data_IF_780861168571
#
_entry.id   IF_780861168571
#
_cell.length_a   1.000
_cell.length_b   1.000
_cell.length_c   1.000
_cell.angle_alpha   90.00
_cell.angle_beta   90.00
_cell.angle_gamma   90.00
#
_symmetry.space_group_name_H-M   'P 1'
#
loop_
_entity.id
_entity.type
_entity.pdbx_description
1 polymer ?
#
# COMPACT_ATOMS: atom_id res chain seq x y z
N UNK A 1 -9.00 -73.87 27.22
CA UNK A 1 -8.26 -73.08 28.14
C UNK A 1 -8.84 -71.63 26.33
N UNK A 2 -9.14 -70.78 27.51
CA UNK A 2 -9.21 -69.35 26.58
C UNK A 2 -8.06 -68.90 25.59
N UNK A 3 -8.07 -67.25 24.76
CA UNK A 3 -9.48 -66.89 23.86
C UNK A 3 -8.87 -66.67 22.40
N UNK A 4 -10.13 -66.31 21.91
CA UNK A 4 -11.01 -65.48 21.60
C UNK A 4 -9.79 -63.54 21.02
N UNK A 5 -9.14 -63.68 19.86
CA UNK A 5 -9.07 -62.79 19.51
C UNK A 5 -9.93 -62.12 18.38
N UNK A 6 -10.52 -60.92 19.33
CA UNK A 6 -11.54 -59.62 18.21
C UNK A 6 -10.58 -59.24 17.54
N UNK A 7 -10.60 -59.29 16.46
CA UNK A 7 -10.07 -57.94 15.43
C UNK A 7 -11.39 -56.93 15.67
N UNK A 8 -10.96 -56.29 16.40
CA UNK A 8 -12.00 -54.74 16.57
C UNK A 8 -11.43 -53.98 15.17
N UNK A 9 -11.56 -53.90 13.89
CA UNK A 9 -11.92 -53.29 13.03
C UNK A 9 -12.55 -52.07 13.45
N UNK A 10 -12.07 -51.25 14.30
CA UNK A 10 -13.01 -49.75 14.22
C UNK A 10 -12.62 -49.10 12.40
N UNK A 11 -14.03 -49.48 11.71
CA UNK A 11 -14.12 -48.82 10.65
C UNK A 11 -14.80 -47.21 10.83
N UNK A 12 -13.79 -46.51 10.87
CA UNK A 12 -13.96 -45.64 11.01
C UNK A 12 -14.60 -45.17 9.54
N UNK A 13 -16.24 -44.89 9.85
CA UNK A 13 -17.03 -44.54 8.74
C UNK A 13 -16.29 -43.21 7.72
N UNK A 14 -15.77 -43.28 7.14
CA UNK A 14 -15.27 -42.45 5.69
C UNK A 14 -16.48 -41.49 5.09
N UNK A 15 -16.83 -40.78 5.64
CA UNK A 15 -17.93 -39.82 5.06
C UNK A 15 -17.80 -39.75 3.94
N UNK A 16 -18.80 -39.81 2.55
CA UNK A 16 -18.62 -39.96 1.34
C UNK A 16 -18.68 -39.03 0.40
N UNK A 17 -18.23 -37.81 1.27
CA UNK A 17 -17.61 -36.35 0.80
C UNK A 17 -15.94 -36.47 1.38
N UNK A 18 -15.21 -36.87 1.92
CA UNK A 18 -13.75 -36.86 2.76
C UNK A 18 -13.25 -36.50 1.14
N UNK A 19 -13.55 -38.24 0.36
CA UNK A 19 -12.50 -37.94 -0.53
C UNK A 19 -12.62 -36.93 -2.14
N UNK A 20 -13.70 -36.45 -1.97
CA UNK A 20 -13.35 -34.79 -2.74
C UNK A 20 -12.87 -34.15 -1.98
N UNK A 21 -12.54 -33.77 -0.89
CA UNK A 21 -11.81 -32.76 -0.06
C UNK A 21 -10.56 -33.09 0.44
N UNK A 22 -10.40 -34.47 0.07
CA UNK A 22 -8.74 -35.43 0.39
C UNK A 22 -7.67 -34.71 -0.54
N UNK A 23 -7.36 -33.79 -0.29
CA UNK A 23 -6.08 -34.15 -1.67
C UNK A 23 -5.76 -32.50 -1.76
N UNK A 24 -4.52 -32.47 -1.68
CA UNK A 24 -3.52 -30.50 -1.75
C UNK A 24 -4.27 -29.90 -2.67
N UNK A 25 -5.15 -30.23 -3.99
CA UNK A 25 -5.49 -29.29 -5.17
C UNK A 25 -7.35 -28.47 -4.53
N UNK A 26 -7.88 -29.69 -3.94
CA UNK A 26 -9.50 -29.55 -4.22
C UNK A 26 -10.00 -28.72 -3.13
N UNK A 27 -9.02 -28.37 -1.70
CA UNK A 27 -9.55 -26.96 -0.94
C UNK A 27 -9.64 -25.98 -1.43
N UNK A 28 -9.15 -25.42 -2.78
CA UNK A 28 -9.71 -24.40 -3.52
C UNK A 28 -10.39 -24.63 -4.78
N UNK A 29 -11.23 -25.42 -4.64
CA UNK A 29 -12.37 -25.82 -5.98
C UNK A 29 -13.61 -24.86 -5.49
N UNK A 30 -13.72 -24.76 -3.56
CA UNK A 30 -15.06 -23.90 -3.12
C UNK A 30 -14.36 -22.16 -2.93
N UNK A 31 -15.11 -21.70 -3.83
CA UNK A 31 -14.96 -20.34 -2.88
C UNK A 31 -15.12 -19.83 -1.66
N UNK A 32 -14.61 -18.72 -1.18
CA UNK A 32 -14.80 -18.46 0.33
C UNK A 32 -16.47 -18.39 0.71
N UNK A 33 -16.65 -18.10 -0.15
CA UNK A 33 -18.68 -17.67 -0.11
C UNK A 33 -19.11 -19.06 0.16
N UNK A 34 -18.63 -20.02 -0.36
CA UNK A 34 -19.24 -21.25 -0.50
C UNK A 34 -19.06 -22.01 0.94
N UNK A 35 -17.45 -21.90 1.45
CA UNK A 35 -16.85 -22.45 2.22
C UNK A 35 -17.38 -21.76 3.72
N UNK A 36 -17.50 -20.58 3.83
CA UNK A 36 -18.67 -19.82 4.90
C UNK A 36 -20.12 -20.84 4.70
N UNK A 37 -20.70 -20.63 3.70
CA UNK A 37 -22.00 -20.97 3.85
C UNK A 37 -21.97 -22.81 4.17
N UNK A 38 -20.97 -23.50 3.98
CA UNK A 38 -21.07 -24.96 4.20
C UNK A 38 -21.06 -24.97 5.51
N UNK A 39 -20.04 -24.13 6.37
CA UNK A 39 -19.93 -24.36 7.51
C UNK A 39 -21.07 -23.45 8.48
N UNK A 40 -21.33 -22.56 8.24
CA UNK A 40 -22.83 -22.22 8.46
C UNK A 40 -24.43 -23.17 8.58
N UNK A 41 -24.26 -24.13 7.50
CA UNK A 41 -25.01 -24.96 7.38
C UNK A 41 -25.00 -26.24 8.12
N UNK A 42 -23.51 -26.45 8.09
CA UNK A 42 -23.46 -28.14 8.26
C UNK A 42 -22.11 -27.99 9.57
N UNK A 43 -22.26 -28.53 11.00
CA UNK A 43 -21.61 -28.73 11.70
C UNK A 43 -20.13 -29.64 11.56
N UNK A 44 -20.88 -30.83 11.01
CA UNK A 44 -19.92 -31.79 10.56
C UNK A 44 -18.69 -31.18 9.09
N UNK A 45 -19.35 -30.24 8.32
CA UNK A 45 -18.47 -29.61 7.17
C UNK A 45 -17.44 -28.82 7.97
N UNK A 46 -17.93 -28.05 9.07
CA UNK A 46 -16.51 -27.45 9.97
C UNK A 46 -15.73 -27.54 10.11
N UNK A 47 -15.76 -29.33 10.46
CA UNK A 47 -14.34 -29.77 10.90
C UNK A 47 -13.07 -30.49 9.43
N UNK A 48 -13.89 -30.31 8.03
CA UNK A 48 -13.30 -30.36 6.98
C UNK A 48 -12.46 -29.12 6.61
N UNK A 49 -12.75 -27.37 7.29
CA UNK A 49 -12.11 -26.44 7.14
C UNK A 49 -11.32 -26.23 8.52
N UNK A 50 -10.59 -27.35 9.25
CA UNK A 50 -10.04 -26.99 10.28
C UNK A 50 -8.45 -25.85 10.38
N UNK A 51 -8.03 -26.10 11.29
CA UNK A 51 -6.62 -25.34 10.99
C UNK A 51 -5.90 -25.47 9.97
N UNK A 52 -5.60 -27.05 10.22
CA UNK A 52 -4.11 -26.99 8.90
C UNK A 52 -4.31 -26.75 7.68
N UNK A 53 -6.16 -27.42 7.43
CA UNK A 53 -6.95 -26.79 5.59
C UNK A 53 -6.93 -25.11 5.56
N UNK A 54 -7.14 -24.65 6.16
CA UNK A 54 -7.33 -23.45 6.60
C UNK A 54 -5.63 -22.56 6.15
N UNK A 55 -4.45 -23.34 6.69
CA UNK A 55 -3.34 -22.59 6.66
C UNK A 55 -3.07 -22.69 5.30
N UNK A 56 -2.87 -24.16 5.38
CA UNK A 56 -2.80 -24.35 3.85
C UNK A 56 -3.66 -23.80 2.43
N UNK A 57 -4.39 -23.32 2.98
CA UNK A 57 -5.39 -22.29 1.32
C UNK A 57 -4.77 -20.87 1.80
N UNK A 58 -4.72 -20.19 3.11
CA UNK A 58 -4.42 -18.74 3.22
C UNK A 58 -2.68 -18.92 2.79
N UNK A 59 -1.59 -19.57 2.80
CA UNK A 59 -0.73 -19.61 2.06
C UNK A 59 -0.67 -20.37 0.47
N UNK A 60 -1.20 -20.87 -0.14
CA UNK A 60 -1.68 -20.85 -1.30
C UNK A 60 -2.45 -19.21 -1.80
N UNK A 61 -3.42 -18.79 -1.15
CA UNK A 61 -3.75 -17.45 -1.75
C UNK A 61 -2.84 -16.69 -1.51
N UNK A 62 -2.16 -16.10 -0.37
CA UNK A 62 -1.07 -15.09 -0.22
C UNK A 62 -0.01 -15.27 -1.31
N UNK A 63 0.18 -16.78 -1.94
CA UNK A 63 1.24 -17.02 -2.99
C UNK A 63 1.09 -16.36 -4.14
N UNK A 64 -0.60 -16.50 -4.91
CA UNK A 64 -1.65 -16.09 -5.94
C UNK A 64 -1.87 -14.82 -5.77
N UNK A 65 -1.97 -14.27 -4.79
CA UNK A 65 -2.33 -12.89 -4.83
C UNK A 65 -1.80 -11.96 -5.25
N UNK A 66 -2.18 -11.32 -6.49
CA UNK A 66 -1.31 -10.02 -7.20
C UNK A 66 -0.72 -8.77 -6.19
N UNK A 67 0.40 -8.58 -6.25
CA UNK A 67 0.79 -7.39 -5.56
C UNK A 67 1.72 -7.82 -4.21
N UNK A 68 1.26 -9.18 -3.47
CA UNK A 68 2.01 -9.19 -2.18
C UNK A 68 3.20 -10.00 -2.46
N UNK A 69 3.60 -10.28 -3.85
CA UNK A 69 5.07 -10.84 -4.00
C UNK A 69 5.57 -10.22 -5.53
N UNK A 70 6.68 -9.34 -4.89
CA UNK A 70 7.81 -8.60 -5.64
C UNK A 70 9.11 -9.46 -6.11
N UNK A 71 9.14 -9.89 -7.51
CA UNK A 71 10.38 -10.45 -8.16
C UNK A 71 10.77 -9.22 -8.84
N UNK A 72 11.99 -8.71 -7.91
CA UNK A 72 13.27 -7.56 -8.44
C UNK A 72 13.99 -8.61 -9.63
N UNK A 73 14.26 -7.68 -10.35
CA UNK A 73 15.36 -8.32 -11.34
C UNK A 73 17.08 -9.18 -10.80
N UNK A 74 17.01 -11.00 -10.25
CA UNK A 74 17.79 -11.32 -10.20
C UNK A 74 18.03 -11.45 -8.33
N UNK A 75 17.28 -10.86 -8.02
CA UNK A 75 17.00 -10.84 -6.29
C UNK A 75 15.59 -11.78 -5.54
N UNK A 76 15.77 -12.34 -4.75
CA UNK A 76 15.03 -12.82 -3.84
C UNK A 76 13.84 -12.23 -3.95
N UNK A 77 12.56 -13.43 -4.22
CA UNK A 77 11.01 -12.33 -4.10
C UNK A 77 10.75 -12.04 -3.02
N UNK A 78 10.11 -11.02 -2.46
CA UNK A 78 9.99 -10.01 -1.06
C UNK A 78 8.53 -10.42 -1.49
N UNK A 79 8.32 -11.29 -0.24
CA UNK A 79 6.92 -10.82 0.40
C UNK A 79 6.50 -10.17 1.49
N UNK A 80 5.66 -9.35 1.10
CA UNK A 80 5.14 -7.65 1.43
C UNK A 80 4.01 -8.37 2.49
N UNK A 81 3.46 -9.31 2.82
CA UNK A 81 2.21 -9.94 3.91
C UNK A 81 2.27 -10.97 4.34
N UNK A 82 2.48 -11.37 5.48
CA UNK A 82 2.43 -12.75 6.00
C UNK A 82 1.33 -12.54 6.73
N UNK A 83 0.61 -13.95 7.95
CA UNK A 83 0.07 -13.87 8.81
C UNK A 83 1.08 -14.94 9.53
N UNK A 84 0.69 -14.55 11.16
CA UNK A 84 1.30 -15.46 11.92
C UNK A 84 0.48 -16.08 12.64
N UNK A 85 0.16 -17.23 11.48
CA UNK A 85 -0.74 -18.34 11.44
C UNK A 85 -0.30 -19.12 12.19
N UNK A 86 0.36 -19.65 13.18
CA UNK A 86 0.32 -20.59 14.04
C UNK A 86 -0.43 -20.03 15.19
N UNK A 87 -0.25 -18.80 15.36
CA UNK A 87 -0.93 -18.50 16.54
C UNK A 87 -2.32 -18.12 16.06
N UNK A 88 -2.95 -17.79 15.31
CA UNK A 88 -4.61 -18.26 14.65
C UNK A 88 -5.72 -19.40 15.21
N UNK A 89 -6.06 -19.24 15.72
CA UNK A 89 -7.09 -20.13 15.81
C UNK A 89 -8.00 -20.10 14.31
N UNK A 90 -9.10 -21.10 14.30
CA UNK A 90 -9.75 -21.57 13.29
C UNK A 90 -10.70 -20.39 13.24
N UNK A 91 -11.22 -19.61 13.56
CA UNK A 91 -11.84 -18.32 13.23
C UNK A 91 -11.14 -17.16 12.62
N UNK A 92 -10.12 -16.92 13.11
CA UNK A 92 -9.14 -15.88 12.35
C UNK A 92 -8.78 -16.62 11.63
N UNK A 93 -7.98 -17.56 11.28
CA UNK A 93 -7.56 -18.48 9.85
C UNK A 93 -8.33 -18.31 8.55
N UNK A 94 -9.74 -18.46 9.12
CA UNK A 94 -11.12 -18.36 8.60
C UNK A 94 -10.90 -16.95 8.02
N UNK A 95 -10.64 -15.73 8.97
CA UNK A 95 -11.01 -14.58 8.69
C UNK A 95 -9.86 -14.03 7.57
N UNK A 96 -8.55 -14.62 7.69
CA UNK A 96 -7.55 -14.27 7.10
C UNK A 96 -7.11 -14.69 5.90
N UNK A 97 -8.42 -15.84 5.71
CA UNK A 97 -8.46 -16.42 4.36
C UNK A 97 -9.73 -15.87 3.29
N UNK A 98 -10.38 -14.97 3.97
CA UNK A 98 -11.55 -14.36 3.68
C UNK A 98 -11.23 -12.72 3.37
N UNK A 99 -9.57 -12.13 3.89
CA UNK A 99 -9.27 -10.95 3.58
C UNK A 99 -8.65 -11.18 2.14
N UNK A 100 -7.89 -12.19 2.38
CA UNK A 100 -7.18 -12.56 1.70
C UNK A 100 -7.49 -12.86 -0.41
N UNK A 101 -8.53 -13.84 -0.04
CA UNK A 101 -9.04 -14.26 -1.21
C UNK A 101 -9.88 -13.16 -1.61
N UNK A 102 -10.67 -11.98 -0.69
CA UNK A 102 -11.71 -11.10 -1.45
C UNK A 102 -10.95 -9.61 -1.92
N UNK A 103 -9.66 -9.98 -1.89
CA UNK A 103 -8.83 -9.02 -3.03
C UNK A 103 -8.68 -7.46 -2.67
N UNK A 104 -8.03 -7.33 -3.76
CA UNK A 104 -8.21 -5.48 -3.50
C UNK A 104 -6.70 -5.18 -2.93
N UNK A 105 -5.62 -5.88 -2.58
CA UNK A 105 -4.23 -5.73 -1.94
C UNK A 105 -3.09 -5.16 -2.89
N UNK A 106 -3.56 -5.10 -4.09
CA UNK A 106 -2.75 -4.15 -5.22
C UNK A 106 -2.05 -2.69 -4.21
N UNK A 107 -3.10 -1.58 -4.16
CA UNK A 107 -2.79 -0.60 -4.12
C UNK A 107 -1.93 -0.34 -2.27
N UNK A 108 -2.59 -1.49 -1.41
CA UNK A 108 -1.73 -1.18 -0.30
C UNK A 108 -0.56 -1.69 -0.30
N UNK A 109 -0.51 -2.87 -1.40
CA UNK A 109 0.91 -3.16 -0.96
C UNK A 109 1.98 -2.47 -2.15
N UNK A 110 1.49 -1.50 -2.44
CA UNK A 110 2.18 -0.13 -3.21
C UNK A 110 3.08 0.68 -1.73
N UNK A 111 1.44 0.90 -1.23
CA UNK A 111 2.05 1.33 0.27
C UNK A 111 3.36 0.69 0.91
N UNK A 112 3.32 -0.43 1.41
CA UNK A 112 3.76 -1.20 1.99
C UNK A 112 4.95 -1.61 1.49
N UNK A 113 5.35 -1.40 0.78
CA UNK A 113 7.03 -1.70 -0.07
C UNK A 113 7.35 -0.17 -0.07
N UNK A 114 6.41 0.68 -0.23
CA UNK A 114 7.55 2.33 -0.28
C UNK A 114 8.00 2.20 1.06
N UNK A 115 6.71 2.39 1.81
CA UNK A 115 7.30 2.14 3.65
C UNK A 115 8.22 1.76 4.11
N UNK A 116 8.53 0.13 3.49
CA UNK A 116 9.23 -0.56 3.56
C UNK A 116 11.17 0.47 3.36
N UNK A 117 10.84 0.77 1.76
CA UNK A 117 11.83 1.72 1.41
C UNK A 117 12.42 2.72 2.18
N UNK A 118 11.30 3.73 2.65
CA UNK A 118 11.04 4.96 3.66
C UNK A 118 11.90 4.23 5.09
N UNK A 119 11.87 2.69 5.38
CA UNK A 119 12.40 2.63 6.96
C UNK A 119 11.33 2.61 7.64
N UNK A 120 10.18 3.25 7.52
CA UNK A 120 9.38 3.20 8.16
C UNK A 120 8.38 2.09 8.34
N UNK A 121 8.60 0.31 7.55
CA UNK A 121 8.30 -0.50 7.73
C UNK A 121 8.87 -1.91 7.94
N UNK A 122 8.56 -2.62 8.74
CA UNK A 122 9.13 -3.71 8.78
C UNK A 122 8.85 -5.02 8.03
N UNK A 123 9.64 -5.54 6.66
CA UNK A 123 9.17 -6.73 5.37
C UNK A 123 9.27 -7.87 5.66
N UNK A 124 8.38 -9.02 5.50
CA UNK A 124 6.67 -8.81 5.05
C UNK A 124 6.57 -8.36 6.47
N UNK A 125 4.95 -7.31 6.17
CA UNK A 125 4.50 -7.40 7.30
C UNK A 125 3.52 -8.40 7.84
N UNK A 126 3.86 -8.32 9.34
CA UNK A 126 2.98 -9.47 9.98
C UNK A 126 1.84 -9.28 10.55
N UNK A 127 0.72 -10.08 9.87
CA UNK A 127 -0.61 -9.72 10.12
C UNK A 127 -0.84 -10.57 11.27
N UNK A 128 -1.85 -10.34 12.57
CA UNK A 128 -1.68 -10.84 13.75
C UNK A 128 -3.24 -10.88 13.69
N UNK A 129 -4.25 -12.06 15.26
CA UNK A 129 -5.79 -11.71 15.11
C UNK A 129 -5.90 -10.07 15.48
N UNK A 130 -5.20 -9.29 16.61
CA UNK A 130 -5.86 -7.98 16.72
C UNK A 130 -5.83 -7.42 15.45
N UNK A 131 -4.99 -7.59 14.71
CA UNK A 131 -5.25 -6.86 12.98
C UNK A 131 -6.41 -7.13 12.38
N UNK A 132 -6.88 -8.36 12.54
CA UNK A 132 -8.18 -9.02 11.69
C UNK A 132 -9.34 -8.74 13.30
N UNK A 133 -9.23 -8.55 13.93
CA UNK A 133 -10.09 -7.97 15.10
C UNK A 133 -10.74 -6.49 15.06
N UNK A 134 -10.11 -5.68 14.36
CA UNK A 134 -10.33 -4.14 13.51
C UNK A 134 -11.65 -4.60 12.93
N UNK A 135 -12.55 -5.60 12.65
CA UNK A 135 -13.37 -5.95 12.12
C UNK A 135 -14.20 -6.81 13.11
N UNK A 136 -15.18 -6.70 13.31
CA UNK A 136 -16.30 -7.49 14.07
C UNK A 136 -16.60 -8.71 13.45
N UNK A 137 -17.19 -8.57 12.12
CA UNK A 137 -18.08 -9.26 11.06
C UNK A 137 -17.18 -9.03 9.53
N UNK A 138 -17.68 -10.26 8.64
CA UNK A 138 -17.19 -9.48 7.01
C UNK A 138 -18.25 -8.79 6.67
N UNK A 139 -19.05 -8.62 7.03
CA UNK A 139 -20.55 -7.49 6.41
C UNK A 139 -20.09 -5.85 7.08
N UNK A 140 -18.99 -5.69 8.20
CA UNK A 140 -18.51 -4.31 8.36
C UNK A 140 -17.00 -4.60 7.44
N UNK A 141 -16.63 -5.30 7.29
CA UNK A 141 -15.36 -5.61 6.52
C UNK A 141 -15.80 -4.87 4.83
N UNK A 142 -16.93 -5.76 4.65
CA UNK A 142 -17.25 -5.48 3.32
C UNK A 142 -17.69 -4.03 3.03
N UNK A 143 -18.26 -3.43 4.28
CA UNK A 143 -19.12 -2.15 4.09
C UNK A 143 -18.53 -0.93 3.67
N UNK A 144 -16.79 -1.04 3.96
CA UNK A 144 -15.78 -0.25 3.85
C UNK A 144 -15.47 0.09 2.48
N UNK A 145 -14.90 1.08 2.31
CA UNK A 145 -13.42 0.82 0.80
C UNK A 145 -12.41 0.35 1.05
N UNK A 146 -12.38 -0.78 0.06
CA UNK A 146 -11.55 -1.64 0.47
C UNK A 146 -10.23 -1.66 0.96
N UNK A 147 -9.88 -0.38 -0.07
CA UNK A 147 -8.43 0.45 0.86
C UNK A 147 -8.08 0.52 2.36
N UNK A 148 -9.28 1.06 3.05
CA UNK A 148 -9.37 1.50 4.38
C UNK A 148 -9.49 0.35 4.64
N UNK A 149 -9.96 -0.56 4.68
CA UNK A 149 -9.86 -1.96 5.54
C UNK A 149 -8.70 -2.37 5.62
N UNK A 150 -7.92 -2.32 4.19
CA UNK A 150 -6.36 -2.70 4.52
C UNK A 150 -5.87 -2.05 5.10
N UNK A 151 -5.97 -0.95 5.30
CA UNK A 151 -5.50 0.15 5.58
C UNK A 151 -5.27 0.09 7.74
N UNK A 152 -6.63 -0.03 7.91
CA UNK A 152 -6.98 -0.32 9.27
C UNK A 152 -6.28 -1.95 9.88
N UNK A 153 -5.54 -2.60 8.87
CA UNK A 153 -4.96 -4.18 9.34
C UNK A 153 -3.78 -3.85 9.34
N UNK A 154 -3.19 -2.74 7.98
CA UNK A 154 -1.34 -2.88 8.07
C UNK A 154 -0.88 -1.92 8.95
N UNK A 155 -1.97 -0.98 9.39
CA UNK A 155 -1.20 0.63 9.29
C UNK A 155 -0.52 0.93 10.68
N UNK A 156 -0.80 0.16 11.40
CA UNK A 156 -0.39 0.19 12.36
C UNK A 156 1.09 -0.39 12.78
N UNK A 157 1.47 -1.39 11.67
CA UNK A 157 2.74 -1.36 11.17
C UNK A 157 3.67 -0.73 10.69
N UNK A 158 3.77 0.25 9.85
CA UNK A 158 4.01 1.63 9.25
C UNK A 158 4.02 2.71 10.37
N UNK A 159 5.69 2.68 11.17
CA UNK A 159 5.91 3.34 12.23
C UNK A 159 7.11 4.31 11.55
N UNK A 160 5.91 5.79 12.06
CA UNK A 160 6.87 6.86 11.71
C UNK A 160 7.51 7.32 12.88
N UNK A 161 8.47 6.34 13.41
CA UNK A 161 9.15 6.51 15.06
C UNK A 161 8.41 7.52 15.97
N UNK A 162 9.30 7.58 17.24
CA UNK A 162 8.56 8.08 18.31
C UNK A 162 7.41 7.81 18.67
N UNK A 163 7.34 6.44 18.60
CA UNK A 163 5.75 5.68 19.09
C UNK A 163 5.01 6.09 18.12
N UNK A 164 4.96 6.84 17.40
CA UNK A 164 3.67 6.94 16.35
C UNK A 164 3.50 6.32 14.95
N UNK A 165 2.28 5.43 14.82
CA UNK A 165 1.95 5.03 13.28
C UNK A 165 1.23 5.58 12.57
N UNK A 166 0.92 4.89 11.68
CA UNK A 166 -0.15 4.87 10.39
C UNK A 166 -1.30 4.23 11.16
N UNK A 167 -2.34 4.73 12.33
CA UNK A 167 -3.17 4.20 12.73
C UNK A 167 -4.73 5.04 12.20
N UNK A 168 -5.45 4.69 11.75
CA UNK A 168 -6.89 4.56 11.80
C UNK A 168 -8.10 4.50 12.95
N UNK A 169 -8.35 5.57 13.21
CA UNK A 169 -9.39 6.20 14.11
C UNK A 169 -10.92 6.38 14.15
N UNK A 170 -11.59 5.56 14.67
CA UNK A 170 -12.93 6.13 14.41
C UNK A 170 -13.77 6.79 14.92
N UNK A 171 -13.70 8.38 15.11
CA UNK A 171 -14.69 9.04 16.09
C UNK A 171 -16.19 9.26 15.37
N UNK A 172 -17.37 8.75 16.08
CA UNK A 172 -18.39 8.73 15.27
C UNK A 172 -18.61 8.74 13.82
N UNK A 173 -18.70 9.76 12.99
CA UNK A 173 -18.99 9.54 11.27
C UNK A 173 -17.68 10.23 10.87
N UNK A 174 -16.72 10.32 11.70
CA UNK A 174 -15.17 10.64 11.19
C UNK A 174 -14.22 9.82 11.53
N UNK A 175 -13.24 10.05 10.39
CA UNK A 175 -12.24 9.32 10.63
C UNK A 175 -10.76 9.77 10.90
N UNK A 176 -10.22 9.28 11.71
CA UNK A 176 -8.66 10.37 11.69
C UNK A 176 -7.39 9.34 12.01
N UNK A 177 -7.15 9.62 11.48
CA UNK A 177 -5.41 9.31 10.63
C UNK A 177 -3.99 9.87 11.57
N UNK A 178 -2.97 8.86 12.24
CA UNK A 178 -2.23 9.15 12.88
C UNK A 178 -1.93 9.35 14.36
N UNK A 179 -3.02 10.33 14.11
CA UNK A 179 -3.64 10.71 15.99
C UNK A 179 -4.60 10.71 15.96
N UNK A 180 -5.36 10.45 17.41
CA UNK A 180 -6.54 10.12 17.47
C UNK A 180 -7.52 11.56 18.68
N UNK A 181 -6.99 12.95 17.37
CA UNK A 181 -7.01 13.92 18.04
C UNK A 181 -7.28 15.03 17.04
N UNK A 182 -8.28 16.27 17.22
CA UNK A 182 -8.97 17.25 16.30
C UNK A 182 -7.96 17.81 15.54
N UNK A 183 -8.17 17.98 13.98
CA UNK A 183 -7.03 18.00 13.36
C UNK A 183 -6.37 16.87 12.47
N UNK A 184 -6.82 15.68 12.75
CA UNK A 184 -6.17 14.51 11.95
C UNK A 184 -7.31 13.83 11.48
N UNK A 185 -8.00 14.75 11.20
CA UNK A 185 -9.32 14.49 10.55
C UNK A 185 -9.02 13.85 8.75
N UNK A 186 -9.25 12.80 8.27
CA UNK A 186 -9.49 12.60 6.68
C UNK A 186 -10.69 11.97 6.45
N UNK A 187 -11.39 12.96 5.56
CA UNK A 187 -13.03 12.48 5.22
C UNK A 187 -13.09 12.05 4.07
N UNK A 188 -14.08 11.49 3.60
CA UNK A 188 -14.32 11.32 1.83
C UNK A 188 -14.66 12.86 1.62
N UNK A 189 -14.04 12.92 -0.05
CA UNK A 189 -14.09 13.73 -0.78
C UNK A 189 -15.17 13.67 -1.55
N UNK A 190 -16.09 14.62 -1.25
CA UNK A 190 -17.40 15.11 -1.89
C UNK A 190 -16.84 16.07 -3.40
N UNK A 191 -16.10 16.13 -4.48
CA UNK A 191 -15.57 17.06 -5.07
C UNK A 191 -15.27 16.82 -6.61
N UNK A 192 -15.37 17.47 -7.15
CA UNK A 192 -15.38 17.34 -8.77
C UNK A 192 -13.50 16.57 -9.35
N UNK A 193 -12.67 17.27 -8.56
CA UNK A 193 -11.18 17.04 -9.12
C UNK A 193 -10.86 15.67 -9.80
N UNK A 194 -11.18 14.44 -8.72
CA UNK A 194 -10.45 13.53 -8.75
C UNK A 194 -12.05 12.49 -9.06
N UNK A 195 -13.07 13.08 -8.53
CA UNK A 195 -14.01 12.27 -9.01
C UNK A 195 -14.53 11.11 -9.84
N UNK A 196 -13.92 12.04 -11.53
CA UNK A 196 -13.82 11.10 -12.44
C UNK A 196 -13.08 9.90 -12.92
N UNK A 197 -12.16 10.04 -11.48
CA UNK A 197 -11.40 9.02 -11.43
C UNK A 197 -10.84 8.17 -10.30
N UNK A 198 -11.93 8.36 -9.48
CA UNK A 198 -12.13 7.83 -8.61
C UNK A 198 -12.37 6.24 -8.10
N UNK A 199 -12.09 5.78 -8.16
CA UNK A 199 -12.55 3.77 -7.70
C UNK A 199 -13.15 4.19 -6.05
N UNK A 200 -14.26 2.97 -6.25
CA UNK A 200 -15.11 2.76 -5.05
C UNK A 200 -14.08 2.27 -4.19
N UNK A 201 -13.41 1.41 -4.12
CA UNK A 201 -12.46 0.75 -3.28
C UNK A 201 -10.99 1.52 -2.67
N UNK A 202 -10.68 2.27 -2.89
CA UNK A 202 -10.15 3.41 -3.05
C UNK A 202 -10.15 5.10 -3.40
N UNK A 203 -11.56 5.53 -2.87
CA UNK A 203 -11.93 7.08 -2.60
C UNK A 203 -11.13 7.78 -2.55
N UNK A 204 -10.89 8.69 -3.56
CA UNK A 204 -10.55 10.29 -2.91
C UNK A 204 -10.80 10.45 -1.56
N UNK A 205 -9.61 11.62 -0.65
CA UNK A 205 -9.72 11.68 0.67
C UNK A 205 -9.26 13.47 0.35
N UNK A 206 -9.84 14.08 1.24
CA UNK A 206 -9.75 15.25 2.05
C UNK A 206 -8.70 14.84 3.51
N UNK A 207 -7.34 15.93 3.78
CA UNK A 207 -6.98 15.80 4.77
C UNK A 207 -6.37 17.08 4.91
N UNK A 208 -6.00 17.35 6.22
CA UNK A 208 -5.02 18.55 6.41
C UNK A 208 -3.77 18.18 7.38
N UNK A 209 -3.20 16.79 7.13
CA UNK A 209 -2.62 16.19 8.34
C UNK A 209 -1.28 16.46 7.30
N UNK A 210 -0.15 16.80 8.26
CA UNK A 210 1.21 17.20 7.30
C UNK A 210 2.14 16.81 8.30
N UNK A 211 3.35 16.73 7.92
CA UNK A 211 4.75 16.55 8.84
C UNK A 211 5.63 17.20 8.51
N UNK A 212 6.56 18.11 9.59
CA UNK A 212 7.48 18.96 9.49
C UNK A 212 8.44 18.53 10.53
N UNK A 213 9.84 18.51 10.12
CA UNK A 213 11.25 17.96 10.93
C UNK A 213 10.81 18.92 12.44
N UNK A 214 10.22 19.74 12.26
CA UNK A 214 10.25 21.00 14.14
C UNK A 214 9.32 20.75 14.71
N UNK A 215 7.97 20.48 14.24
CA UNK A 215 6.84 20.07 14.86
C UNK A 215 6.19 18.75 14.72
N UNK A 216 6.62 18.04 14.15
CA UNK A 216 6.35 16.64 13.78
C UNK A 216 5.27 16.42 13.49
N UNK A 217 4.16 15.80 13.56
CA UNK A 217 2.63 15.40 13.12
C UNK A 217 1.74 17.20 13.46
N UNK A 218 1.32 17.40 12.21
CA UNK A 218 0.53 18.76 12.63
C UNK A 218 -0.90 19.37 11.76
N UNK A 219 -1.72 19.74 12.29
CA UNK A 219 -2.34 19.97 11.07
C UNK A 219 -2.38 21.62 10.41
N UNK A 220 -2.26 21.49 9.29
CA UNK A 220 -2.52 22.48 8.18
C UNK A 220 -3.09 23.34 8.50
N UNK A 221 -2.65 24.62 8.55
CA UNK A 221 -3.42 25.98 8.88
C UNK A 221 -3.91 26.35 7.49
N UNK A 222 -5.10 26.93 7.58
CA UNK A 222 -5.76 27.81 7.35
C UNK A 222 -6.94 27.42 6.45
N UNK A 223 -7.96 27.84 4.95
CA UNK A 223 -9.35 27.20 5.07
C UNK A 223 -8.66 25.93 3.57
N UNK A 224 -7.68 25.59 3.04
CA UNK A 224 -7.24 24.65 2.09
C UNK A 224 -7.19 23.28 2.74
N UNK A 225 -7.79 22.29 2.24
CA UNK A 225 -7.49 20.76 2.95
C UNK A 225 -6.43 20.95 1.44
N UNK A 226 -5.84 19.54 1.75
CA UNK A 226 -5.13 18.76 0.65
C UNK A 226 -6.04 17.74 0.41
N UNK A 227 -6.80 17.59 -0.86
CA UNK A 227 -7.15 16.42 -1.22
C UNK A 227 -6.52 15.56 -2.50
N UNK A 228 -6.32 14.36 -1.37
CA UNK A 228 -5.63 13.02 -2.12
C UNK A 228 -6.48 12.72 -3.10
N UNK A 229 -6.03 12.08 -4.51
CA UNK A 229 -6.52 11.67 -5.47
C UNK A 229 -7.54 9.89 -5.15
N UNK A 230 -6.74 8.99 -3.85
CA UNK A 230 -7.50 8.38 -3.61
C UNK A 230 -6.34 8.22 -2.06
N UNK A 231 -6.98 7.08 -1.24
CA UNK A 231 -6.81 6.62 0.39
C UNK A 231 -5.52 6.38 -0.36
N UNK A 232 -5.16 5.54 -0.95
CA UNK A 232 -3.51 4.86 -1.66
C UNK A 232 -2.84 6.13 -1.60
N UNK A 233 -3.28 7.43 -2.42
CA UNK A 233 -2.48 8.39 -2.97
C UNK A 233 -1.74 9.25 -0.88
N UNK A 234 -2.97 9.39 -0.49
CA UNK A 234 -2.69 9.89 1.13
C UNK A 234 -1.58 9.18 1.57
N UNK A 235 -1.70 8.08 1.80
CA UNK A 235 -0.52 7.00 2.73
C UNK A 235 0.01 6.92 2.39
N UNK A 236 0.54 6.69 0.61
CA UNK A 236 1.98 7.13 -0.16
C UNK A 236 2.66 8.24 0.17
N UNK A 237 1.31 9.36 0.41
CA UNK A 237 1.52 10.80 0.30
C UNK A 237 2.56 11.27 1.81
N UNK A 238 2.00 10.19 2.98
CA UNK A 238 2.33 10.41 4.26
C UNK A 238 3.30 9.92 4.21
N UNK A 239 3.35 9.14 4.06
CA UNK A 239 4.97 8.16 4.15
C UNK A 239 6.03 8.84 3.21
N UNK A 240 6.07 9.70 1.76
CA UNK A 240 6.95 10.76 1.40
C UNK A 240 7.03 11.87 2.15
N UNK A 241 6.50 12.40 2.58
CA UNK A 241 6.02 13.38 3.46
C UNK A 241 6.90 13.38 5.14
N UNK A 242 6.98 12.23 5.46
CA UNK A 242 7.59 11.66 6.40
C UNK A 242 9.14 11.60 6.73
N UNK A 243 8.95 10.95 5.54
CA UNK A 243 10.62 10.08 4.54
C UNK A 243 11.34 11.60 4.31
N UNK A 244 10.89 12.52 3.86
CA UNK A 244 11.40 13.77 3.03
C UNK A 244 11.87 14.68 4.57
N UNK A 245 11.57 14.62 5.55
CA UNK A 245 11.49 15.83 6.44
C UNK A 245 12.22 15.21 7.71
N UNK A 246 12.48 13.49 7.87
CA UNK A 246 12.83 12.83 8.93
C UNK A 246 14.50 12.34 7.97
N UNK A 247 14.80 12.33 7.01
CA UNK A 247 15.81 11.79 6.61
C UNK A 247 16.94 13.11 5.85
N UNK A 248 17.95 13.00 5.53
CA UNK A 248 18.80 13.24 4.81
C UNK A 248 18.92 13.63 3.17
N UNK A 249 18.02 14.37 2.78
CA UNK A 249 17.77 13.93 1.15
C UNK A 249 18.50 15.06 0.30
N UNK A 250 18.94 14.87 -0.96
CA UNK A 250 19.37 15.83 -1.35
C UNK A 250 18.37 15.77 -2.82
N UNK A 251 18.41 17.44 -3.22
CA UNK A 251 17.11 17.70 -4.15
C UNK A 251 18.08 18.86 -5.63
N UNK A 252 17.30 18.58 -6.24
CA UNK A 252 17.55 19.84 -7.11
C UNK A 252 15.83 20.07 -8.12
N UNK A 253 15.60 21.46 -7.68
CA UNK A 253 14.41 22.29 -8.62
C UNK A 253 14.65 22.94 -9.91
N UNK A 254 13.33 22.82 -10.66
CA UNK A 254 13.50 23.41 -12.06
C UNK A 254 12.43 23.98 -11.86
N UNK A 255 12.12 25.39 -12.10
CA UNK A 255 10.73 25.72 -13.59
C UNK A 255 10.75 25.64 -14.19
N UNK A 256 9.78 25.00 -14.64
CA UNK A 256 9.34 24.69 -16.51
C UNK A 256 7.90 24.83 -17.22
N UNK A 257 8.39 25.53 -18.20
CA UNK A 257 7.28 25.46 -19.19
C UNK A 257 6.19 23.79 -19.10
N UNK A 258 4.95 24.16 -18.29
CA UNK A 258 3.92 22.99 -18.42
C UNK A 258 3.89 21.96 -19.43
N UNK A 259 4.25 22.89 -20.50
CA UNK A 259 3.51 22.11 -22.28
C UNK A 259 5.18 21.90 -22.91
N UNK A 260 6.28 22.42 -22.30
CA UNK A 260 7.47 21.69 -22.86
C UNK A 260 7.60 20.17 -22.78
N UNK A 261 8.25 19.96 -24.04
CA UNK A 261 9.23 19.04 -24.15
C UNK A 261 7.23 17.58 -24.61
N UNK A 262 6.92 18.65 -25.69
CA UNK A 262 5.87 17.44 -26.39
C UNK A 262 4.44 17.56 -24.92
N UNK A 263 4.32 18.17 -24.16
CA UNK A 263 3.40 18.51 -23.26
C UNK A 263 3.45 17.17 -22.19
N UNK A 264 4.66 16.82 -22.31
CA UNK A 264 5.39 15.44 -20.90
C UNK A 264 4.59 15.76 -19.33
N UNK A 265 4.97 16.81 -19.17
CA UNK A 265 4.97 17.35 -17.67
C UNK A 265 3.25 17.63 -17.44
N UNK A 266 2.45 18.24 -18.65
CA UNK A 266 1.51 18.32 -18.33
C UNK A 266 0.38 17.02 -18.52
N UNK A 267 0.66 16.25 -19.50
CA UNK A 267 0.18 15.01 -19.33
C UNK A 267 0.32 13.80 -18.23
N UNK A 268 1.88 14.04 -17.60
CA UNK A 268 1.46 13.70 -16.30
C UNK A 268 0.96 13.77 -15.10
N UNK A 269 0.69 15.37 -15.03
CA UNK A 269 -0.09 15.82 -13.93
C UNK A 269 -1.93 15.28 -14.35
N UNK A 270 -2.48 15.69 -15.67
CA UNK A 270 -3.74 15.57 -16.11
C UNK A 270 -4.43 13.98 -16.19
N UNK A 271 -2.99 13.14 -16.71
CA UNK A 271 -3.58 11.58 -16.73
C UNK A 271 -3.76 10.79 -15.21
N UNK A 272 -4.83 9.84 -15.45
CA UNK A 272 -5.52 9.51 -14.00
C UNK A 272 -4.43 8.84 -13.17
N UNK A 273 -4.75 9.31 -11.56
CA UNK A 273 -3.79 9.03 -10.30
C UNK A 273 -3.14 7.93 -10.13
N UNK A 274 -4.39 7.05 -10.63
CA UNK A 274 -4.12 5.25 -10.75
C UNK A 274 -3.77 4.79 -12.12
N UNK A 275 -3.20 5.74 -12.96
CA UNK A 275 -2.78 4.76 -14.40
C UNK A 275 -1.01 4.74 -13.88
N UNK A 276 -0.55 3.65 -14.09
CA UNK A 276 0.88 3.25 -14.22
C UNK A 276 1.83 4.34 -15.12
N UNK A 277 2.85 4.81 -14.41
CA UNK A 277 3.59 5.45 -15.10
C UNK A 277 5.14 4.99 -15.42
N UNK A 278 5.64 5.02 -16.51
CA UNK A 278 6.61 3.91 -17.12
C UNK A 278 7.61 4.76 -15.95
N UNK A 279 8.79 3.79 -15.92
CA UNK A 279 9.99 4.31 -14.82
C UNK A 279 9.35 4.57 -13.55
N UNK A 280 8.39 4.55 -12.86
CA UNK A 280 7.57 4.27 -11.96
C UNK A 280 7.28 3.44 -11.11
N UNK A 281 7.43 3.24 -9.57
CA UNK A 281 7.52 1.99 -8.74
C UNK A 281 6.11 1.64 -8.49
N UNK A 282 5.54 3.22 -7.92
CA UNK A 282 4.06 3.67 -7.18
C UNK A 282 3.93 5.35 -7.54
N UNK A 283 2.84 5.63 -7.77
CA UNK A 283 2.27 7.16 -7.61
C UNK A 283 1.86 8.22 -6.82
N UNK A 284 2.06 8.99 -6.24
CA UNK A 284 0.46 9.74 -5.41
C UNK A 284 0.32 11.50 -6.10
N UNK A 285 -0.79 10.84 -6.38
CA UNK A 285 -1.72 12.41 -6.67
C UNK A 285 -2.34 13.03 -5.81
N UNK A 286 -2.06 14.89 -5.88
CA UNK A 286 -2.64 15.89 -4.64
C UNK A 286 -2.93 17.03 -5.01
N UNK A 287 -4.10 17.61 -4.92
CA UNK A 287 -4.36 19.10 -5.26
C UNK A 287 -4.68 19.56 -3.91
N UNK A 288 -4.07 21.29 -3.73
CA UNK A 288 -4.67 22.02 -2.91
C UNK A 288 -5.08 23.39 -3.81
N UNK A 289 -6.38 23.49 -3.44
CA UNK A 289 -7.49 24.34 -4.31
C UNK A 289 -7.38 23.93 -6.40
N UNK A 290 -6.45 25.25 -6.33
CA UNK A 290 -6.34 24.91 -8.14
C UNK A 290 -4.43 24.37 -8.20
N UNK A 291 -4.04 24.06 -6.95
CA UNK A 291 -2.18 23.80 -7.14
C UNK A 291 -2.78 22.05 -7.53
N UNK A 292 -2.08 21.65 -8.26
CA UNK A 292 -2.49 19.94 -8.76
C UNK A 292 -0.48 19.69 -8.26
N UNK A 293 -0.54 18.55 -8.13
CA UNK A 293 0.63 17.83 -6.84
C UNK A 293 0.64 16.32 -7.21
N UNK A 294 2.00 15.75 -8.67
CA UNK A 294 1.97 14.58 -8.66
C UNK A 294 3.50 14.01 -7.99
N UNK A 295 3.67 13.01 -7.06
CA UNK A 295 4.53 12.31 -6.75
C UNK A 295 4.85 11.25 -7.57
N UNK A 296 5.87 10.73 -8.82
CA UNK A 296 6.69 9.61 -9.44
C UNK A 296 7.71 9.19 -8.40
N UNK A 297 7.38 7.87 -7.89
CA UNK A 297 8.06 7.22 -7.10
C UNK A 297 9.25 6.47 -8.18
N UNK A 298 10.69 6.69 -8.08
CA UNK A 298 11.40 6.04 -9.57
C UNK A 298 12.44 4.81 -8.60
N UNK A 299 12.26 4.28 -7.14
CA UNK A 299 13.18 3.64 -6.86
C UNK A 299 11.87 2.64 -6.13
N UNK A 300 12.49 1.40 -6.06
CA UNK A 300 11.63 -0.13 -5.41
C UNK A 300 12.59 -0.40 -4.41
N UNK A 301 12.22 -2.16 -3.56
CA UNK A 301 12.54 -2.79 -2.23
C UNK A 301 14.33 -3.03 -3.46
N UNK A 302 14.46 -2.99 -4.31
CA UNK A 302 15.82 -3.56 -5.15
C UNK A 302 16.52 -2.51 -5.18
N UNK A 303 16.03 -1.06 -4.49
CA UNK A 303 17.29 0.22 -4.51
C UNK A 303 17.67 0.17 -3.16
N UNK A 304 19.07 0.25 -3.14
CA UNK A 304 19.39 0.73 -1.42
C UNK A 304 19.67 2.35 -0.83
N UNK A 305 18.50 3.31 -2.03
CA UNK A 305 18.06 4.13 -1.88
C UNK A 305 17.14 4.64 -2.35
N UNK A 306 16.42 5.61 -2.03
CA UNK A 306 14.81 5.83 -2.44
C UNK A 306 15.15 7.33 -2.89
N UNK A 307 14.51 7.33 -4.72
CA UNK A 307 14.31 8.96 -5.21
C UNK A 307 12.96 8.53 -5.95
N UNK A 308 12.43 9.99 -5.75
CA UNK A 308 11.43 10.63 -6.30
C UNK A 308 11.40 11.52 -7.22
N UNK A 309 10.07 11.98 -8.13
CA UNK A 309 10.26 13.71 -8.52
C UNK A 309 9.13 13.63 -7.94
N UNK A 310 9.19 15.07 -7.53
CA UNK A 310 7.85 16.16 -7.32
C UNK A 310 7.72 16.91 -8.24
N UNK A 311 6.04 16.71 -9.42
CA UNK A 311 5.49 17.78 -10.39
C UNK A 311 4.35 18.79 -9.68
N UNK A 312 4.87 19.94 -9.71
CA UNK A 312 3.55 20.76 -8.94
C UNK A 312 3.66 21.87 -9.84
N UNK A 313 2.12 22.54 -9.85
CA UNK A 313 1.93 23.58 -10.48
C UNK A 313 2.57 24.45 -9.15
N UNK A 314 2.88 25.76 -10.50
CA UNK A 314 3.13 26.96 -9.60
C UNK A 314 1.95 28.27 -10.00
N UNK A 315 1.43 28.49 -8.58
CA UNK A 315 0.20 29.21 -9.05
C UNK A 315 -0.02 30.33 -10.15
N UNK A 316 -1.14 29.93 -11.16
CA UNK A 316 -1.74 31.06 -11.76
C UNK A 316 -0.60 30.95 -13.26
N UNK A 317 0.16 29.98 -13.42
CA UNK A 317 0.60 30.00 -14.57
C UNK A 317 1.09 28.70 -15.64
N UNK A 318 1.97 28.91 -16.67
CA UNK A 318 1.98 28.06 -17.63
C UNK A 318 3.13 26.85 -17.21
N UNK A 319 3.76 27.34 -15.90
CA UNK A 319 4.83 26.79 -15.53
C UNK A 319 4.61 25.80 -14.18
N UNK A 320 5.33 24.61 -14.05
CA UNK A 320 5.23 24.03 -12.98
C UNK A 320 6.88 23.38 -12.56
N UNK A 321 6.56 23.42 -11.52
CA UNK A 321 7.87 22.87 -10.77
C UNK A 321 8.22 21.54 -10.76
N UNK A 322 9.27 21.19 -10.99
CA UNK A 322 9.63 19.90 -11.04
C UNK A 322 11.36 19.96 -9.94
N UNK A 323 10.67 18.89 -8.82
CA UNK A 323 11.95 18.40 -7.36
C UNK A 323 12.21 17.18 -7.72
N UNK A 324 13.51 17.13 -7.78
CA UNK A 324 14.12 15.57 -7.98
C UNK A 324 14.73 15.43 -6.99
N UNK A 325 14.17 14.38 -5.70
CA UNK A 325 14.69 14.12 -4.59
C UNK A 325 15.25 12.79 -4.67
N UNK A 326 16.17 12.75 -3.67
CA UNK A 326 17.44 11.61 -3.38
C UNK A 326 17.98 10.80 -2.53
N UNK A 327 17.93 10.26 -1.99
CA UNK A 327 19.10 9.66 -0.56
C UNK A 327 20.44 8.43 -1.47
N UNK A 328 20.19 8.59 -2.65
CA UNK A 328 21.74 7.97 -3.67
C UNK A 328 22.37 8.72 -2.87
N UNK A 329 23.96 7.84 -2.60
CA UNK A 329 25.18 8.55 -1.72
C UNK A 329 25.78 9.14 -2.84
N UNK A 330 26.41 10.54 -2.35
CA UNK A 330 27.11 11.27 -3.41
C UNK A 330 28.46 10.10 -3.85
N UNK A 331 28.53 10.16 -4.89
CA UNK A 331 29.46 9.33 -5.71
C UNK A 331 30.87 10.51 -6.37
N UNK A 332 30.45 11.65 -5.57
CA UNK A 332 31.53 13.06 -5.97
C UNK A 332 32.28 13.37 -5.02
N UNK A 333 33.58 13.91 -5.27
CA UNK A 333 34.41 14.34 -4.07
C UNK A 333 34.17 15.55 -4.18
N UNK A 334 33.64 15.97 -4.52
CA UNK A 334 33.55 17.57 -4.49
C UNK A 334 31.94 18.64 -4.39
N UNK A 335 32.20 19.45 -3.17
CA UNK A 335 30.63 20.66 -3.10
C UNK A 335 30.76 21.60 -4.25
N UNK A 336 29.57 21.38 -4.76
CA UNK A 336 29.61 22.17 -6.52
C UNK A 336 29.32 21.66 -7.43
N UNK A 337 29.47 20.23 -7.47
CA UNK A 337 29.46 19.68 -8.76
C UNK A 337 27.67 19.19 -8.94
N UNK A 338 27.50 19.17 -10.28
CA UNK A 338 26.34 19.09 -10.74
C UNK A 338 25.15 17.69 -9.99
N UNK A 339 23.90 18.06 -10.25
CA UNK A 339 23.53 17.20 -9.37
C UNK A 339 23.31 15.78 -10.32
N UNK A 340 23.69 15.49 -11.60
CA UNK A 340 23.29 14.24 -12.58
C UNK A 340 24.93 13.75 -11.99
N UNK A 341 25.93 14.08 -11.74
CA UNK A 341 27.44 13.86 -11.57
C UNK A 341 27.06 13.46 -10.06
N UNK A 342 26.91 13.93 -8.96
CA UNK A 342 26.77 13.30 -7.52
C UNK A 342 25.63 12.09 -7.67
N UNK A 343 24.40 12.67 -8.37
CA UNK A 343 23.61 11.24 -8.42
C UNK A 343 23.19 10.80 -9.39
N UNK A 344 24.04 9.75 -10.25
CA UNK A 344 23.77 9.03 -11.47
C UNK A 344 22.72 8.54 -11.56
N UNK A 345 22.63 7.50 -10.72
CA UNK A 345 21.67 6.31 -10.58
C UNK A 345 20.21 7.07 -11.33
N UNK A 346 19.66 7.92 -9.85
CA UNK A 346 18.55 8.88 -9.91
C UNK A 346 18.42 9.41 -11.00
N UNK A 347 19.22 10.02 -11.55
CA UNK A 347 19.46 11.01 -12.94
C UNK A 347 19.19 10.09 -14.04
N UNK A 348 19.37 9.11 -14.23
CA UNK A 348 19.03 7.99 -14.94
C UNK A 348 17.71 7.52 -14.99
N UNK A 349 17.39 7.21 -13.84
CA UNK A 349 15.79 6.83 -13.86
C UNK A 349 14.80 7.87 -13.85
N UNK A 350 15.10 9.20 -13.53
CA UNK A 350 14.47 10.18 -13.70
C UNK A 350 14.16 11.03 -15.37
N UNK A 351 15.30 10.75 -16.03
CA UNK A 351 15.28 10.47 -17.88
C UNK A 351 14.63 9.83 -17.79
N UNK A 352 13.84 8.67 -17.76
CA UNK A 352 13.14 8.17 -18.07
C UNK A 352 11.46 8.86 -18.16
N UNK A 353 11.39 8.87 -17.20
CA UNK A 353 9.81 9.45 -16.94
C UNK A 353 9.77 10.66 -17.20
N UNK A 354 10.82 12.17 -17.20
CA UNK A 354 10.62 12.90 -18.00
C UNK A 354 10.85 13.45 -19.21
N UNK A 355 11.37 12.45 -20.04
CA UNK A 355 11.87 12.40 -21.13
C UNK A 355 12.83 13.26 -21.51
N UNK A 356 13.25 12.80 -22.77
CA UNK A 356 14.80 14.05 -23.19
C UNK A 356 14.88 15.45 -22.99
N UNK A 357 13.64 16.02 -23.97
CA UNK A 357 13.80 17.53 -23.27
C UNK A 357 13.48 18.24 -22.19
N UNK A 358 12.70 17.21 -20.92
CA UNK A 358 12.71 18.07 -20.02
C UNK A 358 13.55 17.62 -19.32
N UNK A 359 14.10 16.47 -19.05
CA UNK A 359 15.41 16.03 -18.15
C UNK A 359 16.53 16.73 -18.82
N UNK A 360 16.97 17.37 -19.98
CA UNK A 360 17.85 17.80 -20.33
C UNK A 360 17.67 19.16 -19.46
N UNK A 361 16.26 20.23 -18.99
CA UNK A 361 16.23 21.22 -18.33
C UNK A 361 16.38 21.07 -17.07
N UNK A 362 16.18 20.08 -16.61
CA UNK A 362 16.65 19.68 -15.43
C UNK A 362 17.78 19.34 -14.76
N UNK A 363 18.72 18.77 -15.57
CA UNK A 363 19.97 17.81 -15.17
C UNK A 363 20.94 19.00 -16.01
N UNK A 364 20.56 19.55 -17.06
CA UNK A 364 22.01 19.54 -17.50
C UNK A 364 22.02 21.30 -18.39
N UNK A 365 21.60 22.16 -17.72
CA UNK A 365 21.21 23.80 -18.00
C UNK A 365 20.82 24.15 -16.16
#
# INVERSE_FOLDING_TARGET
MLPGMQHSQQQQEQQPFTYIFVGRRNFYLLSVGDVLRLRAVCTWLSDLFGAPQLRQRLGHSLGTQAGLRRTANGRPTIQLLTFDDEQLGVAELLAAVCVIELGGWGEICEVIELAGQCGCCQLPVTLTADDLHQYPHKTAYLAEPRMLSHLCMVGRHINFGNSVTFQLFQDGERLRAIRDQDGFEFDGFVGDVYQRHGQDHNPPVSSRITYSEDTGWVRLGGRYSIVNSSVSSFAKGIVICHFRDSHQTSLTTKVIDRFAGNDRLHTLLRQSPHAPVEGCTTTASRCAGTVSCRRLVLTDSSHPFVAWITIKDVYNTFTVSVDVYTTEPDVSDGVGVAFKRRFPVTTRLARVVLGPVVSAMVFDR
#
